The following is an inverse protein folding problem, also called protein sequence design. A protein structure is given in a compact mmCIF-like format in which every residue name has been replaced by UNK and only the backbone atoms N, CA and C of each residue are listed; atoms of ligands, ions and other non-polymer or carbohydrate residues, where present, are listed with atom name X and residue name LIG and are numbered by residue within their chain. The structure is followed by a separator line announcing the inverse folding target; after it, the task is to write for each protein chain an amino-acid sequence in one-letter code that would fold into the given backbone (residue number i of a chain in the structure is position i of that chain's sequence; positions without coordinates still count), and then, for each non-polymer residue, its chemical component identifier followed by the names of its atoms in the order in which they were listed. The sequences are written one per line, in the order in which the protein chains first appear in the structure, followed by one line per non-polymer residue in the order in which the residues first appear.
data_IF_782527583574
#
_entry.id   IF_782527583574
#
_cell.length_a   1.000
_cell.length_b   1.000
_cell.length_c   1.000
_cell.angle_alpha   90.00
_cell.angle_beta   90.00
_cell.angle_gamma   90.00
#
_symmetry.space_group_name_H-M   'P 1'
#
loop_
_entity.id
_entity.type
_entity.pdbx_description
1 polymer ?
#
# COMPACT_ATOMS: atom_id res chain seq x y z
N UNK A 1 14.72 2.46 -3.02
CA UNK A 1 13.29 2.38 -2.22
C UNK A 1 12.08 1.89 -3.11
N UNK A 2 11.32 0.82 -2.71
CA UNK A 2 10.86 -0.26 -3.69
C UNK A 2 9.35 0.85 -2.90
N UNK A 3 8.38 1.00 -4.67
CA UNK A 3 7.17 1.88 -4.59
C UNK A 3 6.00 0.76 -5.36
N UNK A 4 4.99 1.15 -4.97
CA UNK A 4 3.90 0.12 -5.53
C UNK A 4 3.30 1.39 -6.52
N UNK A 5 3.12 1.34 -7.89
CA UNK A 5 2.39 2.13 -8.89
C UNK A 5 3.15 3.36 -9.06
N UNK A 6 2.64 3.95 -10.31
CA UNK A 6 3.56 5.21 -10.81
C UNK A 6 3.20 6.59 -9.55
N UNK A 7 2.00 6.94 -9.32
CA UNK A 7 1.94 7.97 -8.15
C UNK A 7 2.90 8.21 -7.46
N UNK A 8 3.23 6.82 -6.40
CA UNK A 8 4.14 6.93 -5.27
C UNK A 8 5.24 6.98 -5.88
N UNK A 9 5.66 5.90 -6.83
CA UNK A 9 7.04 6.27 -8.10
C UNK A 9 7.33 8.09 -8.08
N UNK A 10 6.77 8.60 -8.53
CA UNK A 10 6.76 9.96 -8.88
C UNK A 10 6.68 10.94 -7.62
N UNK A 11 6.08 10.89 -6.51
CA UNK A 11 6.17 11.15 -4.85
C UNK A 11 7.17 10.94 -4.70
N UNK A 12 8.12 9.93 -4.53
CA UNK A 12 9.43 9.50 -3.74
C UNK A 12 10.31 10.02 -4.82
N UNK A 13 10.24 10.08 -6.18
CA UNK A 13 11.23 10.81 -7.20
C UNK A 13 11.58 12.22 -6.69
N UNK A 14 10.02 13.12 -6.31
CA UNK A 14 10.05 14.10 -5.65
C UNK A 14 10.88 14.39 -4.57
N UNK A 15 10.91 13.68 -3.59
CA UNK A 15 11.86 13.75 -2.23
C UNK A 15 13.18 13.46 -2.79
N UNK A 16 13.85 13.18 -3.96
CA UNK A 16 15.00 12.62 -3.97
C UNK A 16 15.45 11.36 -3.83
N UNK A 17 14.44 10.49 -3.88
CA UNK A 17 14.55 8.71 -3.81
C UNK A 17 14.15 8.40 -5.19
N UNK A 18 15.22 6.73 -4.97
CA UNK A 18 15.51 6.60 -6.81
C UNK A 18 14.02 5.23 -6.44
N UNK A 19 12.42 5.59 -6.89
CA UNK A 19 11.51 4.56 -6.86
C UNK A 19 11.96 3.18 -8.08
N UNK A 20 11.60 2.27 -7.51
CA UNK A 20 11.94 1.02 -7.68
C UNK A 20 10.37 0.24 -7.43
N UNK A 21 10.10 -0.46 -8.43
CA UNK A 21 8.73 -1.22 -9.11
C UNK A 21 8.98 -2.66 -8.76
N UNK A 22 9.10 -3.10 -7.35
CA UNK A 22 8.72 -4.16 -7.39
C UNK A 22 7.37 -4.71 -6.87
N UNK A 23 6.67 -6.03 -6.91
CA UNK A 23 5.51 -6.30 -6.21
C UNK A 23 6.03 -7.08 -4.61
N UNK A 24 4.62 -6.67 -4.10
CA UNK A 24 4.70 -7.09 -2.72
C UNK A 24 5.11 -8.05 -2.54
N UNK A 25 5.29 -9.52 -3.05
CA UNK A 25 5.84 -10.60 -2.69
C UNK A 25 7.26 -10.37 -2.64
N UNK A 26 7.84 -9.61 -3.32
CA UNK A 26 9.41 -9.64 -3.83
C UNK A 26 10.10 -8.34 -2.72
N UNK A 27 9.28 -7.84 -1.72
CA UNK A 27 9.90 -6.40 -0.75
C UNK A 27 10.72 -7.45 0.36
N UNK A 28 10.41 -8.44 0.76
CA UNK A 28 11.51 -9.31 2.18
C UNK A 28 12.43 -9.91 1.33
N UNK A 29 12.36 -10.16 0.28
CA UNK A 29 13.50 -10.89 -0.63
C UNK A 29 14.32 -9.87 -1.17
N UNK A 30 13.83 -8.66 -1.75
CA UNK A 30 14.28 -7.33 -1.99
C UNK A 30 15.65 -6.86 -0.66
N UNK A 31 14.64 -6.56 0.40
CA UNK A 31 15.61 -6.22 1.67
C UNK A 31 16.62 -6.86 2.35
N UNK A 32 16.04 -7.94 1.99
CA UNK A 32 17.32 -9.24 2.71
C UNK A 32 18.49 -9.21 1.73
N UNK A 33 18.33 -9.49 0.44
CA UNK A 33 19.66 -9.00 -0.37
C UNK A 33 20.35 -8.24 -0.51
N UNK A 34 19.82 -6.36 -0.27
CA UNK A 34 19.76 -5.49 -0.67
C UNK A 34 19.90 -4.81 -2.12
N UNK A 35 18.96 -5.52 -2.54
CA UNK A 35 18.46 -5.10 -3.85
C UNK A 35 18.15 -3.80 -3.95
N UNK A 36 16.82 -3.20 -2.33
CA UNK A 36 16.13 -2.42 -2.75
C UNK A 36 16.59 -2.12 -1.00
N UNK A 37 16.79 -0.76 -0.62
CA UNK A 37 17.41 0.08 0.95
C UNK A 37 16.27 0.24 1.78
N UNK A 38 14.86 0.68 1.28
CA UNK A 38 13.76 0.69 1.72
C UNK A 38 12.41 0.23 0.99
N UNK A 39 11.43 0.72 1.84
CA UNK A 39 10.32 0.05 0.85
C UNK A 39 8.87 0.91 1.92
N UNK A 40 8.37 1.71 0.56
CA UNK A 40 7.02 1.88 1.29
C UNK A 40 5.98 0.88 1.19
N UNK A 41 5.27 1.18 1.76
CA UNK A 41 3.98 -0.01 2.42
C UNK A 41 3.41 0.21 3.43
N UNK A 42 2.02 -0.83 3.74
CA UNK A 42 1.28 -0.58 4.82
C UNK A 42 1.61 -1.21 6.02
N UNK A 43 1.79 -0.95 7.42
CA UNK A 43 1.80 -1.32 8.43
C UNK A 43 1.80 -2.20 9.07
N UNK A 44 0.57 -2.92 8.31
CA UNK A 44 0.11 -4.27 8.92
C UNK A 44 0.77 -5.12 7.82
N UNK A 45 1.33 -5.03 6.34
CA UNK A 45 1.89 -5.55 5.63
C UNK A 45 3.39 -5.61 6.36
N UNK A 46 3.67 -5.08 6.57
CA UNK A 46 5.33 -4.94 7.72
C UNK A 46 5.08 -5.54 8.63
N UNK A 47 3.91 -5.94 9.77
CA UNK A 47 3.98 -6.87 10.49
C UNK A 47 3.72 -8.49 9.81
N UNK A 48 3.00 -8.28 8.54
CA UNK A 48 2.62 -9.99 8.38
C UNK A 48 3.38 -10.85 7.69
N UNK A 49 4.26 -9.95 7.00
CA UNK A 49 5.01 -10.11 5.91
C UNK A 49 6.19 -10.01 6.59
N UNK A 50 6.23 -9.97 7.70
CA UNK A 50 7.75 -10.10 8.90
C UNK A 50 8.74 -9.51 8.20
N UNK A 51 8.63 -8.14 7.44
CA UNK A 51 9.16 -7.13 6.93
C UNK A 51 10.37 -7.03 8.16
N UNK A 52 10.01 -6.55 9.37
CA UNK A 52 10.31 -6.28 10.70
C UNK A 52 12.21 -6.82 10.96
N UNK A 53 11.93 -8.40 9.82
CA UNK A 53 13.62 -9.22 10.15
C UNK A 53 14.25 -8.38 9.31
N UNK A 54 14.04 -7.91 9.02
CA UNK A 54 14.67 -7.44 7.77
C UNK A 54 14.91 -5.51 7.43
N UNK A 55 14.11 -5.35 7.92
CA UNK A 55 13.94 -3.61 7.99
C UNK A 55 13.12 -3.33 9.44
N UNK A 56 14.29 -3.27 10.77
CA UNK A 56 13.53 -3.49 11.81
C UNK A 56 12.89 -2.00 12.11
N UNK A 57 13.32 -0.62 10.95
CA UNK A 57 12.80 0.85 11.67
C UNK A 57 12.36 1.29 10.31
N UNK A 58 10.93 1.88 11.23
CA UNK A 58 9.42 1.65 10.99
C UNK A 58 9.01 3.08 10.88
N UNK A 59 9.16 4.36 9.43
CA UNK A 59 8.89 5.51 9.58
C UNK A 59 7.35 5.81 9.64
N UNK A 60 6.85 5.87 10.77
CA UNK A 60 5.22 6.49 10.56
C UNK A 60 4.72 7.83 10.91
N UNK A 61 4.27 8.13 9.47
CA UNK A 61 4.02 9.74 9.72
C UNK A 61 2.64 9.44 8.98
N UNK A 62 1.67 10.04 9.79
CA UNK A 62 0.75 10.45 9.08
C UNK A 62 0.14 11.02 7.88
N UNK A 63 1.30 11.78 7.28
CA UNK A 63 1.43 12.87 6.12
C UNK A 63 2.13 12.53 5.31
N UNK A 64 2.83 11.23 5.23
CA UNK A 64 3.48 10.78 3.92
C UNK A 64 3.87 8.92 4.36
N UNK A 65 2.96 8.22 3.51
CA UNK A 65 2.11 8.77 2.28
C UNK A 65 0.55 8.65 3.06
N UNK A 66 -0.06 9.62 2.33
CA UNK A 66 -1.89 9.49 2.72
C UNK A 66 -2.55 8.21 1.64
N UNK A 67 -2.82 7.31 2.77
CA UNK A 67 -3.49 6.50 1.79
C UNK A 67 -4.84 6.41 2.12
N UNK A 68 -5.97 6.51 0.94
CA UNK A 68 -7.37 6.40 1.24
C UNK A 68 -7.67 4.88 0.32
N UNK A 69 -8.28 4.27 1.17
CA UNK A 69 -8.93 2.90 0.86
C UNK A 69 -10.45 2.95 0.52
N UNK A 70 -10.61 2.79 -0.80
CA UNK A 70 -12.02 3.01 -1.15
C UNK A 70 -12.72 1.43 -1.60
N UNK A 71 -13.79 1.83 -0.54
CA UNK A 71 -14.85 0.46 -1.49
C UNK A 71 -15.27 0.92 -2.65
N UNK A 72 -15.55 0.25 -4.12
CA UNK A 72 -15.52 0.73 -5.03
C UNK A 72 -16.45 -0.28 -5.57
N UNK A 73 -17.69 -0.02 -5.98
CA UNK A 73 -18.98 -1.12 -6.36
C UNK A 73 -19.35 -0.53 -7.88
N UNK A 74 -19.40 -1.50 -9.01
CA UNK A 74 -20.47 -0.97 -10.59
C UNK A 74 -21.54 -0.48 -10.20
N UNK A 75 -21.59 0.26 -11.01
CA UNK A 75 -23.47 1.01 -11.11
C UNK A 75 -24.57 -0.14 -10.97
N UNK A 76 -24.13 -1.12 -12.13
CA UNK A 76 -24.76 -2.25 -12.22
C UNK A 76 -25.14 -3.16 -10.89
N UNK A 77 -24.11 -3.81 -10.44
CA UNK A 77 -24.34 -4.38 -9.12
C UNK A 77 -24.67 -3.97 -8.41
N UNK A 78 -24.83 -2.60 -8.13
CA UNK A 78 -25.44 -2.12 -6.74
C UNK A 78 -26.88 -1.97 -7.12
N UNK A 79 -27.46 -1.63 -8.46
CA UNK A 79 -28.67 -1.56 -8.62
C UNK A 79 -28.97 -3.51 -8.74
N UNK A 80 -28.70 -4.09 -8.50
CA UNK A 80 -29.19 -5.46 -8.20
C UNK A 80 -28.83 -5.71 -6.45
N UNK A 81 -28.80 -5.02 -5.92
CA UNK A 81 -28.71 -4.90 -4.70
C UNK A 81 -30.52 -4.79 -4.19
N UNK A 82 -30.33 -5.49 -3.48
CA UNK A 82 -31.48 -4.89 -2.33
C UNK A 82 -31.43 -3.63 -1.63
N UNK A 83 -32.69 -2.93 -1.10
CA UNK A 83 -32.72 -1.78 -0.47
C UNK A 83 -31.59 -1.86 1.02
N UNK A 84 -32.11 -2.69 1.76
CA UNK A 84 -31.72 -3.33 3.15
C UNK A 84 -30.18 -3.49 2.64
N UNK A 85 -29.50 -4.17 2.25
CA UNK A 85 -28.22 -4.38 1.54
C UNK A 85 -27.40 -3.11 1.24
N UNK A 86 -28.19 -2.54 0.06
CA UNK A 86 -27.46 -1.26 0.28
C UNK A 86 -27.11 0.12 1.17
N UNK A 87 -28.53 -0.27 2.09
CA UNK A 87 -28.60 0.65 3.56
C UNK A 87 -26.62 0.04 3.92
N UNK A 88 -26.34 -1.07 4.02
CA UNK A 88 -25.70 -1.87 5.05
C UNK A 88 -23.97 -1.67 4.42
N UNK A 89 -24.07 -1.27 3.31
CA UNK A 89 -22.81 -1.58 2.62
C UNK A 89 -22.59 0.46 2.84
N UNK A 90 -23.67 1.50 2.53
CA UNK A 90 -24.17 2.58 2.51
C UNK A 90 -23.36 3.42 3.99
N UNK A 91 -23.80 2.48 5.42
CA UNK A 91 -23.70 2.63 6.69
C UNK A 91 -22.35 2.59 7.32
N UNK A 92 -21.48 1.55 6.47
CA UNK A 92 -20.12 0.63 6.94
C UNK A 92 -19.18 1.89 7.53
#
# INVERSE_FOLDING_TARGET
MRTSGTAMATLYKALGVVPIGLSSKEIYTGLQRGTIEGAASGVSRWRRSKLYKVAPYLTVDPTIPYFSMWLVINKNTWKKLSEPDQKILATC
#
